data_IF_026349873395
#
_entry.id   IF_026349873395
#
_cell.length_a   1.000
_cell.length_b   1.000
_cell.length_c   1.000
_cell.angle_alpha   90.00
_cell.angle_beta   90.00
_cell.angle_gamma   90.00
#
_symmetry.space_group_name_H-M   'P 1'
#
loop_
_entity.id
_entity.type
_entity.pdbx_description
1 polymer ?
#
# COMPACT_ATOMS: atom_id res chain seq x y z
N UNK A 1 -8.90 17.71 6.68
CA UNK A 1 -9.71 16.39 5.84
C UNK A 1 -8.70 15.46 6.10
N UNK A 2 -8.65 14.09 6.36
CA UNK A 2 -7.62 13.49 6.27
C UNK A 2 -8.11 11.80 5.58
N UNK A 3 -7.48 12.12 4.28
CA UNK A 3 -7.36 10.99 3.36
C UNK A 3 -6.22 10.10 3.07
N UNK A 4 -6.44 9.30 2.16
CA UNK A 4 -5.31 8.76 1.74
C UNK A 4 -4.99 6.97 0.83
N UNK A 5 -4.14 6.42 0.96
CA UNK A 5 -4.77 5.00 -0.01
C UNK A 5 -3.95 4.09 0.50
N UNK A 6 -3.91 2.53 0.64
CA UNK A 6 -3.52 1.84 1.24
C UNK A 6 -2.76 0.94 -0.39
N UNK A 7 -1.62 0.62 -0.38
CA UNK A 7 -1.13 -0.23 -1.57
C UNK A 7 -0.02 -1.35 -1.33
N UNK A 8 -0.59 -2.21 -1.82
CA UNK A 8 -0.13 -3.48 -1.56
C UNK A 8 0.83 -3.47 -3.31
N UNK A 9 2.12 -3.51 -2.91
CA UNK A 9 3.06 -3.51 -4.62
C UNK A 9 4.25 -4.39 -4.62
N UNK A 10 3.97 -5.11 -5.80
CA UNK A 10 5.44 -5.90 -5.76
C UNK A 10 5.96 -5.29 -7.01
N UNK A 11 7.41 -4.99 -7.14
CA UNK A 11 8.01 -4.60 -8.14
C UNK A 11 9.33 -5.38 -8.07
N UNK A 12 9.84 -5.60 -9.44
CA UNK A 12 11.22 -6.11 -9.83
C UNK A 12 11.52 -5.49 -11.58
N UNK A 13 12.89 -5.40 -11.45
CA UNK A 13 13.35 -5.25 -12.89
C UNK A 13 13.21 -6.14 -13.48
N UNK A 14 12.95 -7.59 -13.23
CA UNK A 14 12.46 -8.49 -14.30
C UNK A 14 10.73 -8.29 -14.76
N UNK A 15 10.40 -9.66 -15.36
CA UNK A 15 8.96 -9.35 -15.43
C UNK A 15 7.99 -10.15 -14.39
N UNK A 16 7.15 -9.59 -14.26
CA UNK A 16 6.30 -9.91 -12.84
C UNK A 16 5.44 -11.17 -13.58
N UNK A 17 5.07 -11.99 -12.75
CA UNK A 17 4.07 -13.11 -12.66
C UNK A 17 3.47 -13.62 -11.96
N UNK A 18 2.18 -12.55 -11.39
CA UNK A 18 1.28 -12.70 -10.25
C UNK A 18 0.13 -12.67 -10.17
N UNK A 19 -0.87 -13.54 -10.03
CA UNK A 19 -1.97 -14.33 -10.16
C UNK A 19 -2.50 -14.53 -8.93
N UNK A 20 -3.22 -13.56 -8.00
CA UNK A 20 -4.30 -13.55 -6.98
C UNK A 20 -5.30 -14.60 -6.89
N UNK A 21 -5.88 -14.43 -8.51
CA UNK A 21 -7.02 -15.39 -8.93
C UNK A 21 -8.20 -14.03 -9.27
N UNK A 22 -9.07 -14.55 -8.77
CA UNK A 22 -10.92 -13.31 -8.73
C UNK A 22 -10.13 -12.39 -7.34
N UNK A 23 -9.62 -13.30 -6.33
CA UNK A 23 -9.58 -12.23 -5.03
C UNK A 23 -8.88 -11.26 -4.70
N UNK A 24 -7.74 -10.81 -5.96
CA UNK A 24 -7.15 -9.68 -5.56
C UNK A 24 -6.58 -9.33 -7.20
N UNK A 25 -7.24 -8.56 -8.05
CA UNK A 25 -7.07 -8.10 -9.29
C UNK A 25 -6.14 -6.77 -8.96
N UNK A 26 -5.19 -6.65 -9.81
CA UNK A 26 -4.43 -5.35 -9.53
C UNK A 26 -5.38 -4.22 -10.14
N UNK A 27 -5.14 -3.09 -9.32
CA UNK A 27 -5.70 -1.72 -9.87
C UNK A 27 -4.71 -1.06 -10.64
N UNK A 28 -3.29 -1.29 -10.61
CA UNK A 28 -2.43 -0.70 -11.59
C UNK A 28 -1.57 -1.60 -11.74
N UNK A 29 -1.00 -1.84 -13.27
CA UNK A 29 0.12 -2.13 -13.73
C UNK A 29 1.33 -1.12 -14.30
N UNK A 30 2.03 -1.57 -14.15
CA UNK A 30 3.22 -0.51 -14.41
C UNK A 30 4.59 -1.35 -15.24
N UNK A 31 4.88 -1.56 -16.48
CA UNK A 31 6.25 -1.88 -17.24
C UNK A 31 7.01 -1.27 -17.15
N UNK A 32 8.21 -1.43 -16.38
CA UNK A 32 9.48 -0.66 -16.48
C UNK A 32 9.82 0.02 -18.14
N UNK A 33 10.38 1.04 -18.51
CA UNK A 33 10.25 1.81 -19.27
C UNK A 33 8.87 2.67 -19.53
N UNK A 34 7.96 2.09 -18.99
CA UNK A 34 6.59 3.20 -19.47
C UNK A 34 6.88 4.62 -18.72
N UNK A 35 6.07 5.74 -19.61
CA UNK A 35 6.17 7.07 -19.06
C UNK A 35 5.22 7.23 -18.33
N UNK A 36 6.44 7.39 -16.60
CA UNK A 36 4.95 8.50 -15.82
C UNK A 36 4.85 9.41 -15.46
N UNK A 37 5.98 10.36 -15.47
CA UNK A 37 5.66 11.74 -15.32
C UNK A 37 7.09 12.50 -16.15
N UNK A 38 6.20 13.71 -17.31
CA UNK A 38 7.75 14.53 -17.52
C UNK A 38 8.90 13.97 -18.11
N UNK A 39 8.64 13.04 -18.76
CA UNK A 39 9.88 12.38 -19.70
C UNK A 39 10.57 10.69 -18.86
N UNK A 40 10.13 11.18 -17.31
CA UNK A 40 10.70 10.03 -16.18
C UNK A 40 9.87 8.75 -16.69
N UNK A 41 10.39 7.67 -17.34
CA UNK A 41 10.62 6.43 -17.21
C UNK A 41 10.33 5.52 -15.58
N UNK A 42 9.51 4.78 -16.07
CA UNK A 42 9.35 3.33 -14.74
C UNK A 42 11.03 2.88 -14.60
N UNK A 43 11.49 2.99 -13.42
CA UNK A 43 12.71 1.62 -13.36
C UNK A 43 12.06 0.30 -13.40
N UNK A 44 11.57 0.18 -13.12
CA UNK A 44 10.70 -1.44 -12.39
C UNK A 44 9.29 -1.78 -13.11
N UNK A 45 9.01 -2.84 -13.14
CA UNK A 45 7.80 -3.59 -13.35
C UNK A 45 7.54 -3.44 -12.06
N UNK A 46 6.22 -3.03 -11.65
CA UNK A 46 5.33 -3.06 -10.80
C UNK A 46 4.10 -3.74 -10.71
N UNK A 47 3.34 -4.20 -10.12
CA UNK A 47 2.03 -4.57 -9.90
C UNK A 47 1.38 -3.85 -8.03
N UNK A 48 0.32 -3.51 -8.51
CA UNK A 48 -0.42 -2.72 -7.39
C UNK A 48 -1.49 -3.04 -7.28
N UNK A 49 -1.63 -3.28 -5.99
CA UNK A 49 -3.53 -3.22 -5.70
C UNK A 49 -3.30 -1.73 -4.59
N UNK A 50 -4.79 -0.99 -4.87
CA UNK A 50 -4.60 0.28 -4.40
C UNK A 50 -6.05 -0.09 -3.60
N UNK A 51 -6.37 0.57 -2.26
CA UNK A 51 -7.51 0.67 -1.87
C UNK A 51 -7.33 2.36 -0.92
N UNK A 52 -8.41 3.48 -1.36
CA UNK A 52 -8.49 4.67 -0.76
C UNK A 52 -9.53 4.95 0.05
N UNK A 53 -9.36 6.04 1.06
CA UNK A 53 -9.82 5.88 2.64
C UNK A 53 -10.11 7.66 2.82
N UNK A 54 -11.10 7.89 3.04
CA UNK A 54 -11.75 9.09 3.09
C UNK A 54 -11.66 9.59 4.47
N UNK A 55 -11.75 8.42 5.42
CA UNK A 55 -11.51 8.81 6.98
C UNK A 55 -11.25 7.88 8.02
N UNK A 56 -10.49 8.08 8.95
CA UNK A 56 -9.96 6.69 9.67
C UNK A 56 -10.82 5.76 10.12
N UNK A 57 -12.56 5.45 9.68
CA UNK A 57 -12.79 4.19 9.62
C UNK A 57 -12.77 3.70 8.68
N UNK A 58 -12.89 4.12 7.55
CA UNK A 58 -12.64 3.80 6.17
C UNK A 58 -11.41 3.04 6.11
N UNK A 59 -10.36 3.91 6.81
CA UNK A 59 -8.60 3.88 6.65
C UNK A 59 -8.76 2.09 7.06
N UNK A 60 -9.15 2.29 8.42
CA UNK A 60 -9.74 0.59 9.43
C UNK A 60 -9.98 -0.61 8.29
N UNK A 61 -11.32 -0.04 7.94
CA UNK A 61 -12.03 -1.06 6.96
C UNK A 61 -10.75 -1.48 5.66
N UNK A 62 -10.51 -0.66 5.13
CA UNK A 62 -9.87 -0.63 3.67
C UNK A 62 -8.20 -1.77 4.49
N UNK A 63 -7.97 -1.47 5.47
CA UNK A 63 -6.67 -2.32 5.79
C UNK A 63 -6.80 -3.72 6.40
N UNK A 64 -7.83 -3.73 7.05
CA UNK A 64 -8.43 -5.15 7.51
C UNK A 64 -8.84 -5.87 6.46
N UNK A 65 -9.45 -5.39 5.42
CA UNK A 65 -10.29 -6.05 4.38
C UNK A 65 -8.60 -6.92 3.61
N UNK A 66 -7.74 -5.56 3.08
CA UNK A 66 -6.38 -5.96 2.58
C UNK A 66 -5.77 -7.13 2.92
N UNK A 67 -5.71 -7.17 4.54
CA UNK A 67 -5.03 -7.65 5.44
C UNK A 67 -5.66 -9.49 5.80
N UNK A 68 -6.40 -9.39 5.57
CA UNK A 68 -7.68 -10.53 5.40
C UNK A 68 -7.10 -11.24 3.87
N UNK A 69 -7.32 -10.58 2.91
CA UNK A 69 -6.93 -10.85 1.40
C UNK A 69 -5.68 -11.86 1.38
N UNK A 70 -4.64 -11.15 1.75
CA UNK A 70 -2.91 -10.96 2.28
C UNK A 70 -2.87 -12.55 2.94
N UNK A 71 -3.57 -12.48 4.51
CA UNK A 71 -3.14 -13.60 5.17
C UNK A 71 -3.81 -15.17 4.46
N UNK A 72 -4.46 -14.92 4.48
CA UNK A 72 -5.43 -16.10 3.40
C UNK A 72 -4.99 -16.77 2.23
N UNK A 73 -3.42 -15.64 1.73
CA UNK A 73 -2.37 -16.38 0.50
C UNK A 73 -0.81 -16.19 1.20
N UNK A 74 -0.80 -16.48 2.47
CA UNK A 74 0.42 -16.00 2.79
C UNK A 74 1.50 -16.89 2.42
N UNK A 75 1.53 -17.96 1.86
CA UNK A 75 2.33 -18.80 1.78
C UNK A 75 3.28 -18.16 0.07
N UNK A 76 1.84 -18.06 -0.68
CA UNK A 76 1.99 -17.04 -2.00
C UNK A 76 2.73 -16.00 -2.06
N UNK A 77 2.45 -15.30 -1.19
CA UNK A 77 3.38 -14.36 -0.91
C UNK A 77 4.82 -13.89 0.13
N UNK A 78 5.19 -14.79 0.74
CA UNK A 78 6.18 -15.40 0.96
C UNK A 78 6.55 -15.88 0.23
N UNK A 79 6.28 -16.71 -1.28
CA UNK A 79 6.89 -17.17 -2.47
C UNK A 79 7.76 -15.73 -3.72
N UNK A 80 6.85 -14.89 -3.57
CA UNK A 80 6.56 -13.27 -4.09
C UNK A 80 7.97 -12.73 -3.52
N UNK A 81 7.94 -12.70 -2.27
CA UNK A 81 9.19 -12.11 -1.18
C UNK A 81 10.52 -12.51 -1.74
N UNK A 82 10.39 -14.29 -1.93
CA UNK A 82 11.38 -14.94 -2.08
C UNK A 82 11.88 -14.15 -3.58
N UNK A 83 11.02 -13.91 -4.48
CA UNK A 83 11.41 -14.35 -6.24
C UNK A 83 11.66 -12.93 -6.49
N UNK A 84 10.97 -11.80 -6.02
CA UNK A 84 10.92 -10.54 -6.03
C UNK A 84 11.64 -9.45 -5.48
N UNK A 85 12.47 -8.64 -6.11
CA UNK A 85 13.14 -7.31 -5.06
C UNK A 85 12.28 -6.82 -4.00
N UNK A 86 10.92 -6.03 -3.90
CA UNK A 86 10.35 -5.06 -3.81
C UNK A 86 8.87 -6.09 -3.45
N UNK A 87 8.52 -6.78 -2.35
CA UNK A 87 6.61 -6.63 -1.34
C UNK A 87 6.53 -5.98 -0.41
N UNK A 88 5.67 -5.18 -0.43
CA UNK A 88 5.12 -4.13 0.39
C UNK A 88 4.05 -3.72 0.71
N UNK A 89 3.62 -3.71 2.01
CA UNK A 89 2.41 -2.89 2.38
C UNK A 89 2.75 -1.18 2.44
N UNK A 90 2.21 -0.56 1.93
CA UNK A 90 2.39 1.20 2.60
C UNK A 90 0.58 1.91 2.44
N UNK A 91 1.20 2.56 3.52
CA UNK A 91 0.00 3.40 4.20
C UNK A 91 0.46 4.65 3.64
N UNK A 92 -0.47 5.15 2.38
CA UNK A 92 -0.03 6.62 2.20
C UNK A 92 -1.23 7.84 3.09
N UNK A 93 -0.80 8.30 4.11
CA UNK A 93 -1.88 9.00 4.96
C UNK A 93 -1.64 10.92 4.09
N UNK A 94 -2.87 11.97 4.12
CA UNK A 94 -2.79 12.81 4.17
C UNK A 94 -3.28 13.82 5.10
N UNK A 95 -3.00 14.87 5.52
CA UNK A 95 -3.52 15.35 6.73
C UNK A 95 -3.45 16.89 6.01
N UNK A 96 -4.71 17.69 6.28
CA UNK A 96 -4.23 19.07 6.55
C UNK A 96 -4.03 19.66 7.62
N UNK A 97 -4.26 18.74 8.85
CA UNK A 97 -3.44 19.21 10.09
C UNK A 97 -2.22 18.79 10.47
N UNK A 98 -1.27 19.55 11.79
CA UNK A 98 -0.19 19.51 11.80
C UNK A 98 0.36 18.20 12.20
N UNK A 99 -1.14 17.23 12.95
CA UNK A 99 -0.95 16.54 13.36
C UNK A 99 -1.82 15.54 13.19
N UNK A 100 -1.02 14.16 12.89
CA UNK A 100 -1.46 12.73 12.51
C UNK A 100 -1.62 11.59 13.69
N UNK A 101 -2.50 10.89 13.82
CA UNK A 101 -2.79 10.13 14.64
C UNK A 101 -3.49 8.87 14.45
N UNK A 102 -3.05 7.62 14.21
CA UNK A 102 -3.92 6.54 13.58
C UNK A 102 -3.40 5.24 14.67
N UNK A 103 -4.25 4.22 15.01
CA UNK A 103 -4.26 3.55 15.35
C UNK A 103 -4.16 1.43 14.55
N UNK A 104 -3.52 1.13 15.00
CA UNK A 104 -3.28 -0.30 13.79
C UNK A 104 -3.91 -1.07 15.14
N UNK A 105 -5.03 -1.72 14.70
CA UNK A 105 -5.85 -2.69 15.65
C UNK A 105 -5.05 -4.04 15.84
N UNK A 106 -4.84 -4.79 16.95
CA UNK A 106 -3.83 -5.77 17.50
C UNK A 106 -3.94 -6.72 16.33
N UNK A 107 -5.83 -7.50 15.82
CA UNK A 107 -5.74 -8.63 15.29
C UNK A 107 -5.51 -8.46 13.33
N UNK A 108 -5.30 -7.09 13.80
CA UNK A 108 -4.58 -6.50 11.74
C UNK A 108 -3.12 -6.43 11.57
N UNK A 109 -2.56 -6.63 12.98
CA UNK A 109 -0.98 -6.65 13.48
C UNK A 109 -0.65 -8.21 13.43
N UNK A 110 -1.95 -8.77 13.85
CA UNK A 110 -1.27 -10.48 13.94
C UNK A 110 -1.79 -11.08 12.89
N UNK A 111 -2.27 -10.57 12.05
CA UNK A 111 -2.65 -10.45 10.32
C UNK A 111 -1.30 -10.32 9.76
N UNK A 112 -0.79 -9.22 9.56
CA UNK A 112 0.49 -8.72 9.23
C UNK A 112 1.76 -9.66 9.62
N UNK A 113 1.65 -9.63 10.96
CA UNK A 113 2.59 -10.46 11.17
C UNK A 113 3.18 -11.64 10.31
N UNK A 114 1.94 -12.54 10.00
CA UNK A 114 2.08 -13.84 9.23
C UNK A 114 2.62 -13.54 7.57
N UNK A 115 2.87 -12.28 7.75
CA UNK A 115 2.86 -11.77 6.03
C UNK A 115 4.72 -11.61 6.58
N UNK A 116 5.55 -11.91 5.77
CA UNK A 116 6.89 -11.47 5.64
C UNK A 116 7.28 -10.50 4.98
N UNK A 117 6.47 -9.20 4.97
CA UNK A 117 6.21 -8.18 3.73
C UNK A 117 6.47 -7.08 4.88
N UNK A 118 7.10 -6.06 4.52
CA UNK A 118 7.08 -5.08 5.09
C UNK A 118 5.88 -4.20 5.02
N UNK A 119 5.47 -3.67 5.81
CA UNK A 119 4.42 -2.62 6.46
C UNK A 119 5.29 -0.95 6.51
N UNK A 120 4.48 -0.05 5.51
CA UNK A 120 5.34 1.30 5.64
C UNK A 120 4.22 2.19 5.88
N UNK A 121 4.77 3.32 6.43
CA UNK A 121 3.36 4.78 6.60
C UNK A 121 4.25 5.82 5.66
N UNK A 122 3.86 6.39 4.98
CA UNK A 122 4.25 7.89 4.40
C UNK A 122 3.01 8.71 4.46
N UNK A 123 3.64 9.72 5.38
CA UNK A 123 2.81 10.52 6.17
C UNK A 123 3.04 11.85 5.22
N UNK A 124 2.00 12.98 4.44
CA UNK A 124 2.10 13.86 4.46
C UNK A 124 1.15 14.62 5.50
N UNK A 125 1.61 15.82 6.40
CA UNK A 125 1.12 17.10 6.80
C UNK A 125 1.57 17.60 6.22
N UNK A 126 0.21 18.63 6.20
CA UNK A 126 0.27 19.99 5.64
C UNK A 126 0.25 21.44 6.48
N UNK A 127 0.09 21.18 7.90
CA UNK A 127 0.10 21.97 8.69
C UNK A 127 -0.97 23.29 8.61
N UNK A 128 -1.74 23.31 8.44
CA UNK A 128 -2.58 24.19 8.61
C UNK A 128 -2.22 25.50 10.11
N UNK A 129 -1.38 26.20 9.62
CA UNK A 129 -1.53 27.24 10.50
C UNK A 129 -2.49 27.65 10.64
N UNK A 130 -3.34 27.93 12.00
CA UNK A 130 -4.20 28.58 12.46
C UNK A 130 -3.85 30.28 12.02
N UNK A 131 -4.04 31.23 11.04
CA UNK A 131 -3.96 32.33 11.16
C UNK A 131 -4.65 32.80 12.24
N UNK A 132 -3.73 32.96 13.35
CA UNK A 132 -4.58 33.78 14.62
C UNK A 132 -4.64 35.19 14.25
N UNK A 133 -6.08 36.17 13.82
CA UNK A 133 -6.29 37.36 13.88
C UNK A 133 -7.04 38.50 14.79
#
# INVERSE_FOLDING_TARGET
MINGEIVFDVADTNPLYIDFGDELQPTKVVNKGDVIVLDKKAPKNRWMYKTQYNDEKEYLECLNALTDKLSSKADYINELIRKYEEVSITVYMRSDYAEIGYSVPADIIEKLSKLNCSLNFDILSYGMASDES
#
